data_IF_473059886882
#
_entry.id   IF_473059886882
#
_cell.length_a   1.000
_cell.length_b   1.000
_cell.length_c   1.000
_cell.angle_alpha   90.00
_cell.angle_beta   90.00
_cell.angle_gamma   90.00
#
_symmetry.space_group_name_H-M   'P 1'
#
loop_
_entity.id
_entity.type
_entity.pdbx_description
1 polymer ?
#
# COMPACT_ATOMS: atom_id res chain seq x y z
N UNK A 1 -18.94 -64.60 0.89
CA UNK A 1 -18.84 -63.66 0.71
C UNK A 1 -18.07 -63.34 -0.37
N UNK A 2 -18.35 -63.19 -1.60
CA UNK A 2 -17.16 -63.56 -2.64
C UNK A 2 -16.72 -61.98 -2.89
N UNK A 3 -15.15 -61.97 -3.02
CA UNK A 3 -14.54 -60.91 -3.11
C UNK A 3 -14.46 -60.09 -5.04
N UNK A 4 -15.15 -59.40 -5.23
CA UNK A 4 -15.06 -59.18 -6.13
C UNK A 4 -13.28 -58.60 -6.86
N UNK A 5 -12.95 -59.32 -8.03
CA UNK A 5 -11.88 -59.42 -8.24
C UNK A 5 -11.96 -58.24 -8.94
N UNK A 6 -10.77 -57.16 -8.27
CA UNK A 6 -10.35 -55.99 -8.80
C UNK A 6 -10.04 -56.05 -10.29
N UNK A 7 -10.59 -55.05 -10.58
CA UNK A 7 -10.35 -54.62 -12.36
C UNK A 7 -9.60 -54.37 -12.95
N UNK A 8 -8.28 -55.01 -13.64
CA UNK A 8 -7.12 -54.29 -13.33
C UNK A 8 -7.24 -53.53 -14.93
N UNK A 9 -8.09 -53.37 -15.81
CA UNK A 9 -8.53 -52.49 -16.58
C UNK A 9 -9.06 -51.06 -16.49
N UNK A 10 -9.91 -50.94 -15.19
CA UNK A 10 -10.92 -50.34 -15.27
C UNK A 10 -9.46 -48.90 -14.98
N UNK A 11 -8.29 -48.75 -14.45
CA UNK A 11 -7.37 -47.29 -14.51
C UNK A 11 -6.51 -46.93 -16.12
N UNK A 12 -6.51 -48.18 -16.87
CA UNK A 12 -6.61 -48.10 -18.16
C UNK A 12 -7.99 -47.50 -18.84
N UNK A 13 -8.85 -47.60 -18.81
CA UNK A 13 -10.21 -47.45 -19.45
C UNK A 13 -10.45 -46.00 -18.94
N UNK A 14 -9.74 -45.53 -17.52
CA UNK A 14 -10.51 -44.30 -17.05
C UNK A 14 -9.51 -43.12 -17.98
N UNK A 15 -8.25 -43.55 -18.08
CA UNK A 15 -6.95 -42.98 -18.54
C UNK A 15 -7.49 -42.37 -20.02
N UNK A 16 -7.64 -43.91 -21.01
CA UNK A 16 -8.29 -44.06 -22.43
C UNK A 16 -9.30 -42.82 -22.54
N UNK A 17 -9.84 -42.74 -21.18
CA UNK A 17 -11.22 -41.80 -21.85
C UNK A 17 -11.10 -40.27 -21.62
N UNK A 18 -9.90 -40.25 -20.72
CA UNK A 18 -9.20 -39.13 -20.18
C UNK A 18 -8.33 -38.15 -21.69
N UNK A 19 -8.34 -38.86 -22.92
CA UNK A 19 -7.24 -38.85 -23.84
C UNK A 19 -8.24 -38.06 -24.79
N UNK A 20 -9.62 -38.09 -25.07
CA UNK A 20 -10.82 -37.48 -25.74
C UNK A 20 -11.52 -36.58 -24.88
N UNK A 21 -10.93 -35.34 -24.91
CA UNK A 21 -11.25 -33.78 -25.00
C UNK A 21 -11.17 -33.26 -26.34
N UNK A 22 -12.83 -32.21 -25.82
CA UNK A 22 -12.73 -31.44 -27.20
C UNK A 22 -11.79 -30.24 -27.41
N UNK A 23 -11.70 -29.54 -28.22
CA UNK A 23 -11.43 -28.40 -28.14
C UNK A 23 -11.50 -27.39 -27.09
N UNK A 24 -11.19 -26.90 -25.76
CA UNK A 24 -11.78 -25.97 -24.71
C UNK A 24 -10.84 -24.67 -25.07
N UNK A 25 -11.34 -23.10 -25.77
CA UNK A 25 -11.19 -21.99 -25.15
C UNK A 25 -10.49 -22.02 -23.69
N UNK A 26 -9.57 -22.13 -23.02
CA UNK A 26 -9.38 -22.81 -21.91
C UNK A 26 -8.20 -21.68 -21.08
N UNK A 27 -8.87 -21.29 -20.13
CA UNK A 27 -7.91 -20.62 -18.85
C UNK A 27 -7.59 -22.16 -17.85
N UNK A 28 -8.22 -23.06 -18.54
CA UNK A 28 -8.31 -24.30 -17.65
C UNK A 28 -7.10 -25.46 -17.94
N UNK A 29 -6.02 -25.38 -18.35
CA UNK A 29 -4.81 -25.89 -17.14
C UNK A 29 -5.20 -25.57 -16.06
N UNK A 30 -5.20 -26.91 -15.23
CA UNK A 30 -5.55 -27.03 -13.93
C UNK A 30 -4.70 -26.32 -12.96
N UNK A 31 -3.70 -26.29 -13.75
CA UNK A 31 -2.36 -25.18 -12.92
C UNK A 31 -2.87 -23.58 -13.38
N UNK A 32 -3.33 -23.37 -14.29
CA UNK A 32 -3.71 -21.51 -14.75
C UNK A 32 -4.63 -21.10 -14.05
N UNK A 33 -5.91 -21.93 -13.48
CA UNK A 33 -6.84 -21.44 -12.58
C UNK A 33 -6.34 -21.57 -11.45
N UNK A 34 -5.08 -22.55 -10.44
CA UNK A 34 -5.20 -22.25 -9.43
C UNK A 34 -3.60 -20.78 -9.50
N UNK A 35 -3.41 -20.29 -10.34
CA UNK A 35 -2.51 -19.35 -10.36
C UNK A 35 -3.22 -17.63 -10.56
N UNK A 36 -4.57 -17.76 -11.09
CA UNK A 36 -5.15 -16.83 -11.20
C UNK A 36 -6.01 -16.79 -9.70
N UNK A 37 -6.30 -17.68 -9.33
CA UNK A 37 -6.78 -17.73 -7.79
C UNK A 37 -5.81 -17.05 -6.61
N UNK A 38 -4.55 -17.65 -7.03
CA UNK A 38 -3.75 -16.85 -6.21
C UNK A 38 -3.26 -15.54 -6.25
N UNK A 39 -3.13 -14.78 -7.59
CA UNK A 39 -3.12 -13.55 -8.13
C UNK A 39 -3.83 -12.79 -7.70
N UNK A 40 -5.14 -13.16 -7.72
CA UNK A 40 -5.93 -12.53 -6.99
C UNK A 40 -6.26 -12.41 -5.37
N UNK A 41 -5.72 -13.27 -5.04
CA UNK A 41 -5.97 -13.42 -2.96
C UNK A 41 -4.42 -12.77 -2.86
N UNK A 42 -3.31 -13.06 -3.60
CA UNK A 42 -2.34 -11.86 -3.02
C UNK A 42 -2.70 -10.14 -3.35
N UNK A 43 -3.44 -10.07 -4.46
CA UNK A 43 -4.12 -8.22 -4.66
C UNK A 43 -4.69 -8.19 -3.58
N UNK A 44 -5.87 -9.29 -3.03
CA UNK A 44 -6.23 -8.24 -1.60
C UNK A 44 -5.86 -8.54 -0.88
N UNK A 45 -4.83 -9.35 -0.19
CA UNK A 45 -4.33 -9.12 0.96
C UNK A 45 -3.39 -8.31 0.99
N UNK A 46 -2.73 -7.84 -0.28
CA UNK A 46 -1.69 -6.31 -0.45
C UNK A 46 -2.41 -5.59 0.22
N UNK A 47 -3.92 -5.30 -0.96
CA UNK A 47 -4.49 -4.25 -0.60
C UNK A 47 -5.55 -4.03 0.57
N UNK A 48 -5.65 -4.67 1.18
CA UNK A 48 -6.29 -4.49 2.54
C UNK A 48 -4.62 -4.86 3.71
N UNK A 49 -3.97 -5.07 3.51
CA UNK A 49 -2.70 -4.14 4.37
C UNK A 49 -2.55 -3.11 4.44
N UNK A 50 -2.17 -2.34 2.87
CA UNK A 50 -1.85 -1.36 2.26
C UNK A 50 -3.29 -0.09 3.35
N UNK A 51 -4.56 -0.83 2.62
CA UNK A 51 -5.30 -0.17 3.85
C UNK A 51 -5.00 0.47 4.90
N UNK A 52 -5.30 -0.89 5.22
CA UNK A 52 -4.92 -0.95 6.82
C UNK A 52 -3.73 0.06 7.88
N UNK A 53 -2.41 -0.17 6.86
CA UNK A 53 -1.12 0.35 7.20
C UNK A 53 -1.29 2.09 6.64
N UNK A 54 -1.86 2.23 5.89
CA UNK A 54 -1.89 3.65 5.00
C UNK A 54 -3.00 4.45 5.46
N UNK A 55 -4.02 3.47 6.30
CA UNK A 55 -5.50 4.34 6.96
C UNK A 55 -5.32 6.10 7.47
N UNK A 56 -4.45 6.33 8.37
CA UNK A 56 -3.80 7.29 9.00
C UNK A 56 -2.94 8.49 7.86
N UNK A 57 -2.65 7.59 6.90
CA UNK A 57 -1.87 8.37 6.07
C UNK A 57 -2.59 9.30 4.76
N UNK A 58 -3.66 8.34 4.52
CA UNK A 58 -5.01 8.44 3.64
C UNK A 58 -6.02 9.41 4.28
N UNK A 59 -6.13 9.07 5.83
CA UNK A 59 -7.05 10.73 6.24
C UNK A 59 -6.18 11.57 6.34
N UNK A 60 -5.01 11.79 6.64
CA UNK A 60 -3.77 12.50 6.36
C UNK A 60 -4.10 13.60 5.42
N UNK A 61 -3.82 12.34 4.15
CA UNK A 61 -4.08 13.58 2.79
C UNK A 61 -5.42 14.08 2.60
N UNK A 62 -5.98 13.76 3.18
CA UNK A 62 -7.77 14.47 2.55
C UNK A 62 -7.98 15.26 3.92
N UNK A 63 -7.36 15.43 4.43
CA UNK A 63 -6.84 16.92 5.66
C UNK A 63 -5.86 17.93 5.47
N UNK A 64 -5.63 17.61 4.21
CA UNK A 64 -4.21 18.43 3.75
C UNK A 64 -4.50 19.85 3.24
N UNK A 65 -4.79 20.61 4.58
CA UNK A 65 -4.52 22.15 5.23
C UNK A 65 -5.17 23.45 4.09
N UNK A 66 -6.31 23.82 4.74
CA UNK A 66 -6.53 24.99 4.99
C UNK A 66 -5.23 25.77 5.76
N UNK A 67 -3.86 25.48 5.39
CA UNK A 67 -2.70 26.45 5.68
C UNK A 67 -2.67 27.79 4.95
N UNK A 68 -3.25 28.88 6.08
CA UNK A 68 -2.98 30.25 5.90
C UNK A 68 -1.27 30.81 5.75
N UNK A 69 -1.13 31.70 4.95
CA UNK A 69 -0.24 31.65 4.28
C UNK A 69 1.47 32.07 5.01
N UNK A 70 2.42 31.78 4.82
CA UNK A 70 4.08 31.82 5.20
C UNK A 70 4.00 33.46 5.63
N UNK A 71 3.63 34.37 5.79
CA UNK A 71 3.46 35.93 5.54
C UNK A 71 3.93 36.60 7.09
N UNK A 72 3.18 35.53 8.08
CA UNK A 72 3.61 35.83 8.96
C UNK A 72 4.42 35.52 9.91
N UNK A 73 5.43 34.30 9.07
CA UNK A 73 6.54 34.16 10.22
C UNK A 73 7.86 34.96 9.75
N UNK A 74 7.66 35.51 7.79
CA UNK A 74 8.57 36.68 7.95
C UNK A 74 8.42 37.90 8.62
N UNK A 75 7.55 38.36 8.93
CA UNK A 75 7.15 39.53 9.61
C UNK A 75 7.67 39.03 11.19
N UNK A 76 7.26 38.22 12.15
CA UNK A 76 8.31 38.07 13.25
C UNK A 76 9.43 37.87 13.30
N UNK A 77 10.15 37.34 12.61
CA UNK A 77 11.72 37.58 12.44
C UNK A 77 12.31 39.00 12.23
N UNK A 78 11.91 39.53 11.27
CA UNK A 78 12.17 40.79 11.38
C UNK A 78 11.91 41.54 12.25
N UNK A 79 10.89 41.49 13.09
CA UNK A 79 11.03 42.74 14.32
C UNK A 79 11.96 42.27 15.44
N UNK A 80 12.34 41.19 15.52
CA UNK A 80 13.15 40.65 16.83
C UNK A 80 14.62 41.08 16.71
N UNK A 81 15.36 41.10 14.94
CA UNK A 81 16.06 42.10 14.75
C UNK A 81 16.65 43.13 14.85
N UNK A 82 15.66 43.76 14.59
CA UNK A 82 15.17 45.58 14.97
C UNK A 82 15.55 45.41 15.95
N UNK A 83 15.11 45.06 17.72
CA UNK A 83 15.40 45.31 18.44
C UNK A 83 16.19 45.23 19.58
N UNK A 84 17.53 44.23 18.88
CA UNK A 84 18.53 43.54 19.35
C UNK A 84 19.83 44.58 19.47
N UNK A 85 19.57 45.76 18.09
CA UNK A 85 20.48 46.60 17.72
C UNK A 85 20.87 48.05 18.49
N UNK A 86 19.73 48.24 18.90
CA UNK A 86 19.56 49.82 19.54
C UNK A 86 20.01 49.64 20.62
N UNK A 87 21.02 49.60 21.31
CA UNK A 87 21.46 50.22 23.25
C UNK A 87 22.24 51.29 22.30
N UNK A 88 21.33 52.63 22.61
CA UNK A 88 22.10 53.67 22.63
C UNK A 88 23.64 54.25 23.36
N UNK A 89 24.58 54.14 22.39
CA UNK A 89 25.53 54.47 22.98
C UNK A 89 25.51 55.50 23.90
N UNK A 90 25.55 55.32 25.07
CA UNK A 90 25.83 56.35 26.66
C UNK A 90 27.28 57.22 26.64
N UNK A 91 27.33 58.35 26.19
CA UNK A 91 28.54 59.04 25.87
C UNK A 91 29.45 59.15 27.05
N UNK A 92 30.99 59.02 27.09
CA UNK A 92 31.39 59.05 28.46
C UNK A 92 32.04 60.28 29.04
N UNK A 93 31.10 60.95 29.90
CA UNK A 93 31.58 62.31 30.29
C UNK A 93 30.75 62.74 31.74
N UNK A 94 30.96 62.89 32.58
CA UNK A 94 30.96 63.91 33.72
C UNK A 94 29.91 64.26 34.44
N UNK A 95 29.88 64.39 35.90
CA UNK A 95 29.47 64.86 37.11
C UNK A 95 29.87 64.33 37.91
N UNK A 96 30.55 64.57 38.87
CA UNK A 96 30.94 65.49 40.39
C UNK A 96 31.02 64.47 41.35
#
# INVERSE_FOLDING_TARGET
>A
MKRARASHWAPYLLVSLAMVAPEAWAYLDPSTGSMILSAIIGVFATAALALKTFWYKIKGLFRRDAAAPPARQAAEHATQHATKGSEPAEPPAARE
#
